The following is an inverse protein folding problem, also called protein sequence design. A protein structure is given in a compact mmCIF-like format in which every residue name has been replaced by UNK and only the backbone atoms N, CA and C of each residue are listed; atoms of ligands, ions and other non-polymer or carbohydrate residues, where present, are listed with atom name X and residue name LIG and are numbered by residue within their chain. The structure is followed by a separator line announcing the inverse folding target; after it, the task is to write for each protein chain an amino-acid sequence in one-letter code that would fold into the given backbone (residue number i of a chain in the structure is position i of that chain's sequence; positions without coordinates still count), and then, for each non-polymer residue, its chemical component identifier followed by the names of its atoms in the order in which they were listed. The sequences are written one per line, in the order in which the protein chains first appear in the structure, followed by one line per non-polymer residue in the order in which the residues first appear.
data_IF_024438345596
#
_entry.id   IF_024438345596
#
_cell.length_a   1.000
_cell.length_b   1.000
_cell.length_c   1.000
_cell.angle_alpha   90.00
_cell.angle_beta   90.00
_cell.angle_gamma   90.00
#
_symmetry.space_group_name_H-M   'P 1'
#
loop_
_entity.id
_entity.type
_entity.pdbx_description
1 polymer ?
#
# COMPACT_ATOMS: atom_id res chain seq x y z
N UNK A 1 13.19 -15.06 4.24
CA UNK A 1 13.11 -14.25 5.42
C UNK A 1 14.11 -13.57 4.63
N UNK A 2 13.07 -12.51 3.95
CA UNK A 2 13.47 -11.49 2.79
C UNK A 2 12.94 -10.08 2.67
N UNK A 3 13.04 -9.33 3.54
CA UNK A 3 12.99 -8.27 4.35
C UNK A 3 13.31 -7.17 3.00
N UNK A 4 12.96 -6.91 1.64
CA UNK A 4 13.37 -6.36 1.01
C UNK A 4 13.21 -4.85 1.30
N UNK A 5 14.03 -4.59 2.06
CA UNK A 5 14.23 -3.41 2.87
C UNK A 5 14.41 -2.20 1.43
N UNK A 6 13.16 -1.70 0.99
CA UNK A 6 12.77 -0.42 0.18
C UNK A 6 14.11 0.70 0.70
N UNK A 7 15.15 1.47 -0.15
CA UNK A 7 15.13 2.27 0.18
C UNK A 7 14.62 3.58 0.52
N UNK A 8 14.43 4.46 1.51
CA UNK A 8 13.67 5.60 1.96
C UNK A 8 13.95 6.85 1.49
N UNK A 9 13.37 7.13 0.29
CA UNK A 9 13.84 8.51 -0.14
C UNK A 9 13.38 9.42 0.49
N UNK A 10 14.02 10.55 1.32
CA UNK A 10 13.82 11.51 1.50
C UNK A 10 13.94 12.56 0.53
N UNK A 11 12.89 13.72 0.26
CA UNK A 11 12.53 14.86 -0.29
C UNK A 11 11.34 14.67 -1.59
N UNK A 12 10.60 15.74 -0.52
CA UNK A 12 10.50 17.18 -1.35
C UNK A 12 10.65 17.15 -2.77
N UNK A 13 8.84 17.68 -3.34
CA UNK A 13 9.18 18.63 -4.16
C UNK A 13 8.10 18.07 -5.36
N UNK A 14 7.07 18.83 -5.65
CA UNK A 14 5.97 19.18 -6.30
C UNK A 14 6.47 19.33 -8.12
N UNK A 15 6.12 18.53 -8.99
CA UNK A 15 6.25 18.79 -10.46
C UNK A 15 5.45 17.82 -11.29
N UNK A 16 4.70 18.16 -12.15
CA UNK A 16 4.32 17.40 -13.55
C UNK A 16 4.86 17.18 -14.22
N UNK A 17 5.07 15.71 -14.26
CA UNK A 17 5.96 15.29 -15.41
C UNK A 17 5.40 13.89 -15.68
N UNK A 18 4.14 13.33 -16.77
CA UNK A 18 3.42 12.24 -17.22
C UNK A 18 4.70 11.03 -17.65
N UNK A 19 4.90 10.43 -16.83
CA UNK A 19 5.73 9.34 -17.25
C UNK A 19 5.21 7.98 -16.32
N UNK A 20 3.78 7.43 -16.68
CA UNK A 20 3.59 6.21 -15.89
C UNK A 20 4.94 5.33 -16.26
N UNK A 21 5.74 4.92 -15.70
CA UNK A 21 6.36 3.86 -15.82
C UNK A 21 5.33 2.79 -14.94
N UNK A 22 5.33 1.72 -15.44
CA UNK A 22 4.97 0.69 -15.06
C UNK A 22 5.19 0.29 -13.82
N UNK A 23 4.85 0.63 -12.35
CA UNK A 23 5.44 0.29 -11.26
C UNK A 23 5.05 -1.44 -11.11
N UNK A 24 5.82 -2.39 -11.85
CA UNK A 24 5.54 -3.84 -10.88
C UNK A 24 5.48 -4.52 -9.56
N UNK A 25 4.54 -4.72 -9.14
CA UNK A 25 4.52 -4.72 -7.61
C UNK A 25 4.26 -6.09 -7.08
N UNK A 26 5.03 -7.22 -6.72
CA UNK A 26 5.01 -8.12 -6.50
C UNK A 26 4.13 -8.33 -5.48
N UNK A 27 2.79 -8.98 -5.70
CA UNK A 27 1.95 -9.08 -4.67
C UNK A 27 1.88 -10.94 -4.41
N UNK A 28 2.02 -11.01 -3.26
CA UNK A 28 1.94 -12.96 -3.20
C UNK A 28 0.31 -13.25 -2.98
N UNK A 29 -0.33 -13.96 -3.65
CA UNK A 29 -1.89 -14.64 -3.81
C UNK A 29 -1.99 -14.96 -2.80
N UNK A 30 -1.12 -15.56 -1.64
CA UNK A 30 -2.01 -15.59 0.35
C UNK A 30 -2.69 -14.60 1.04
N UNK A 31 -2.20 -13.22 0.25
CA UNK A 31 -2.82 -12.26 1.07
C UNK A 31 -4.22 -12.21 0.78
N UNK A 32 -4.96 -12.93 -0.10
CA UNK A 32 -6.28 -13.17 -0.88
C UNK A 32 -6.89 -14.04 0.18
N UNK A 33 -5.92 -14.93 0.52
CA UNK A 33 -7.29 -16.42 1.34
C UNK A 33 -8.39 -15.62 2.19
N UNK A 34 -7.69 -14.54 2.92
CA UNK A 34 -8.66 -14.31 4.13
C UNK A 34 -9.93 -13.22 2.99
N UNK A 35 -10.57 -14.21 3.06
CA UNK A 35 -12.39 -13.36 2.50
C UNK A 35 -13.17 -12.35 3.34
N UNK A 36 -12.41 -12.02 4.20
CA UNK A 36 -13.41 -10.92 4.80
C UNK A 36 -13.10 -9.63 4.49
N UNK A 37 -11.94 -9.72 3.54
CA UNK A 37 -11.35 -8.37 3.27
C UNK A 37 -11.64 -8.33 1.74
N UNK A 38 -11.77 -7.66 1.11
CA UNK A 38 -11.96 -6.97 -0.25
C UNK A 38 -10.01 -6.81 -0.95
N UNK A 39 -10.12 -7.10 -1.87
CA UNK A 39 -8.72 -6.88 -2.70
C UNK A 39 -7.63 -5.54 -2.39
N UNK A 40 -9.05 -4.78 -2.25
CA UNK A 40 -7.93 -3.01 -1.35
C UNK A 40 -7.44 -3.49 -0.26
N UNK A 41 -8.14 -3.71 0.50
CA UNK A 41 -8.05 -4.05 1.98
C UNK A 41 -7.08 -5.11 2.07
N UNK A 42 -6.90 -5.81 1.79
CA UNK A 42 -6.23 -7.05 1.68
C UNK A 42 -4.68 -6.29 1.37
N UNK A 43 -4.73 -5.96 0.24
CA UNK A 43 -3.26 -5.09 -0.49
C UNK A 43 -2.94 -3.90 0.56
N UNK A 44 -3.86 -2.80 1.40
CA UNK A 44 -3.36 -2.19 1.98
C UNK A 44 -2.61 -2.66 3.23
N UNK A 45 -3.42 -3.76 3.86
CA UNK A 45 -3.27 -4.29 4.91
C UNK A 45 -1.40 -4.90 4.57
N UNK A 46 -1.62 -5.67 3.78
CA UNK A 46 -0.34 -6.36 3.68
C UNK A 46 1.01 -5.05 3.12
N UNK A 47 1.04 -4.31 2.71
CA UNK A 47 1.88 -2.66 2.48
C UNK A 47 2.11 -2.16 3.70
N UNK A 48 0.95 -2.47 4.49
CA UNK A 48 1.18 -1.42 5.73
C UNK A 48 1.95 -2.52 6.84
N UNK A 49 1.90 -3.44 7.30
CA UNK A 49 1.62 -4.71 7.73
C UNK A 49 3.54 -5.03 7.72
N UNK A 50 3.62 -5.54 6.55
CA UNK A 50 4.61 -6.65 6.04
C UNK A 50 5.26 -5.87 5.31
N UNK A 51 4.79 -4.53 4.57
CA UNK A 51 5.86 -3.65 3.60
C UNK A 51 6.40 -2.87 4.81
N UNK A 52 5.64 -2.30 6.14
CA UNK A 52 5.91 -0.93 6.67
C UNK A 52 5.74 0.29 5.93
N UNK A 53 5.12 0.37 5.02
CA UNK A 53 5.02 2.08 4.50
C UNK A 53 4.05 2.89 5.06
N UNK A 54 4.69 3.82 5.16
CA UNK A 54 3.54 5.01 5.45
C UNK A 54 1.75 4.93 5.01
N UNK A 55 1.04 5.19 4.90
CA UNK A 55 0.05 6.04 4.03
C UNK A 55 0.34 6.83 3.28
N UNK A 56 0.85 7.58 3.05
CA UNK A 56 1.51 8.26 2.16
C UNK A 56 2.31 7.53 0.92
N UNK A 57 3.32 6.99 1.54
CA UNK A 57 3.78 6.14 0.28
C UNK A 57 3.11 5.13 -0.47
N UNK A 58 1.94 4.77 0.40
CA UNK A 58 0.35 3.69 -0.48
C UNK A 58 -0.08 4.09 -1.03
N UNK A 59 -0.56 5.49 -0.82
CA UNK A 59 -1.26 6.73 -1.58
C UNK A 59 -0.68 6.77 -3.11
N UNK A 60 0.67 7.13 -3.06
CA UNK A 60 1.48 7.13 -4.16
C UNK A 60 1.65 6.57 -4.85
N UNK A 61 2.09 4.84 -4.43
CA UNK A 61 2.20 3.43 -5.19
C UNK A 61 0.55 3.15 -5.51
N UNK A 62 -0.13 3.15 -5.05
CA UNK A 62 -1.71 2.91 -5.71
C UNK A 62 -2.04 3.66 -6.75
N UNK A 63 -1.62 5.55 -6.30
CA UNK A 63 -2.42 6.21 -7.50
C UNK A 63 -3.25 6.65 -7.10
N UNK A 64 -3.41 6.48 -5.08
CA UNK A 64 -4.82 7.12 -4.78
C UNK A 64 -4.62 7.69 -3.77
N UNK A 65 -5.45 8.63 -2.95
CA UNK A 65 -5.82 9.53 -2.10
C UNK A 65 -5.38 9.19 -0.82
N UNK A 66 -4.45 9.77 -0.07
CA UNK A 66 -4.20 9.22 0.97
C UNK A 66 -5.51 8.85 2.64
N UNK A 67 -6.43 9.87 1.88
CA UNK A 67 -7.79 9.68 2.89
C UNK A 67 -8.50 8.22 2.59
N UNK A 68 -8.44 7.74 1.31
CA UNK A 68 -9.12 6.37 0.94
C UNK A 68 -8.07 5.65 1.39
N UNK A 69 -6.63 5.36 1.05
CA UNK A 69 -6.28 4.61 1.82
C UNK A 69 -5.99 4.19 3.74
N UNK A 70 -6.22 5.35 4.42
CA UNK A 70 -6.39 5.65 5.83
C UNK A 70 -7.77 4.96 5.90
N UNK A 71 -9.12 5.03 5.31
CA UNK A 71 -10.19 4.87 5.45
C UNK A 71 -10.50 3.50 5.57
N UNK A 72 -9.88 2.78 4.60
CA UNK A 72 -9.21 1.15 4.04
C UNK A 72 -8.97 0.49 5.17
N UNK A 73 -7.48 1.19 5.70
CA UNK A 73 -7.03 0.43 6.53
C UNK A 73 -7.82 0.24 7.91
N UNK A 74 -8.48 1.44 8.28
CA UNK A 74 -9.08 1.59 9.55
C UNK A 74 -10.65 0.62 9.33
N UNK A 75 -11.22 0.58 8.30
CA UNK A 75 -12.10 -0.83 8.45
C UNK A 75 -11.41 -2.23 8.38
N UNK A 76 -10.44 -2.70 7.55
CA UNK A 76 -9.39 -3.79 7.88
C UNK A 76 -9.50 -3.67 9.86
N UNK A 77 -8.59 -2.51 10.44
CA UNK A 77 -8.62 -2.72 12.18
C UNK A 77 -9.82 -3.03 12.75
N UNK A 78 -10.74 -2.79 12.20
CA UNK A 78 -12.22 -2.74 12.77
C UNK A 78 -12.36 -4.35 12.31
N UNK A 79 -12.51 -4.97 11.85
CA UNK A 79 -12.66 -6.28 10.90
C UNK A 79 -11.52 -7.21 11.64
N UNK A 80 -10.57 -6.96 11.92
CA UNK A 80 -9.36 -7.93 12.28
C UNK A 80 -9.23 -7.19 13.85
N UNK A 81 -9.87 -6.90 14.60
CA UNK A 81 -9.45 -6.05 16.44
C UNK A 81 -10.97 -6.62 16.56
#
# INVERSE_FOLDING_TARGET
KDCVKLPKKRGSGGGGGDLTSDIWLNIPSYIFKDRTLSVLEAIVKYLKEERMLSYHEIAVLLKRDDRTIWTVYNRVKKKHG
#
